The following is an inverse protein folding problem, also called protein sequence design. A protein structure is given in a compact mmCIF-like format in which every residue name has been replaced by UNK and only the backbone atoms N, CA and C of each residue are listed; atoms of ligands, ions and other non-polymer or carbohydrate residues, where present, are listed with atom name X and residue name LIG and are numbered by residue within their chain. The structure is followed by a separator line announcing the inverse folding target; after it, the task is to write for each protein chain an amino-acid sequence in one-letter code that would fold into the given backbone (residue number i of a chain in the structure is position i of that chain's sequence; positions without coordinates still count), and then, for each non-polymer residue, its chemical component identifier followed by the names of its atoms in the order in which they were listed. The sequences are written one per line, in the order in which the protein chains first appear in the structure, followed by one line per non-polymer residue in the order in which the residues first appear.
data_IF_665637851523
#
_entry.id   IF_665637851523
#
_cell.length_a   1.000
_cell.length_b   1.000
_cell.length_c   1.000
_cell.angle_alpha   90.00
_cell.angle_beta   90.00
_cell.angle_gamma   90.00
#
_symmetry.space_group_name_H-M   'P 1'
#
loop_
_entity.id
_entity.type
_entity.pdbx_description
1 polymer ?
#
# COMPACT_ATOMS: atom_id res chain seq x y z
N UNK A 1 -23.71 -12.16 -1.26
CA UNK A 1 -22.59 -11.84 -2.51
C UNK A 1 -21.14 -12.39 -1.92
N UNK A 2 -20.93 -12.67 -3.21
CA UNK A 2 -19.60 -14.13 -3.30
C UNK A 2 -18.80 -13.03 -3.28
N UNK A 3 -17.44 -13.70 -2.70
CA UNK A 3 -16.08 -12.88 -2.51
C UNK A 3 -16.00 -12.12 -3.55
N UNK A 4 -15.44 -12.91 -5.02
CA UNK A 4 -15.23 -12.76 -5.72
C UNK A 4 -15.86 -11.42 -6.71
N UNK A 5 -17.34 -10.92 -6.74
CA UNK A 5 -18.23 -9.92 -6.60
C UNK A 5 -17.86 -8.46 -6.02
N UNK A 6 -17.11 -8.30 -4.72
CA UNK A 6 -16.80 -7.81 -4.15
C UNK A 6 -15.71 -7.05 -4.43
N UNK A 7 -14.50 -7.51 -4.92
CA UNK A 7 -13.27 -7.08 -5.51
C UNK A 7 -13.54 -6.19 -6.63
N UNK A 8 -14.07 -7.17 -7.91
CA UNK A 8 -15.01 -6.01 -9.20
C UNK A 8 -15.46 -5.25 -9.39
N UNK A 9 -16.33 -5.14 -8.03
CA UNK A 9 -16.57 -3.83 -7.59
C UNK A 9 -16.10 -2.43 -7.55
N UNK A 10 -15.59 -2.84 -6.53
CA UNK A 10 -14.12 -2.34 -5.96
C UNK A 10 -13.26 -1.65 -7.11
N UNK A 11 -12.92 -2.74 -7.80
CA UNK A 11 -11.98 -2.31 -9.18
C UNK A 11 -12.19 -1.61 -10.11
N UNK A 12 -14.02 -1.88 -10.21
CA UNK A 12 -14.49 -1.39 -11.76
C UNK A 12 -14.72 0.20 -11.17
N UNK A 13 -14.57 0.85 -9.65
CA UNK A 13 -15.13 2.05 -9.33
C UNK A 13 -13.79 2.91 -9.62
N UNK A 14 -12.56 1.78 -8.85
CA UNK A 14 -11.30 2.64 -8.98
C UNK A 14 -10.72 2.50 -10.13
N UNK A 15 -10.71 2.19 -10.94
CA UNK A 15 -10.96 2.46 -12.57
C UNK A 15 -11.06 3.76 -13.32
N UNK A 16 -12.54 4.00 -12.75
CA UNK A 16 -12.84 5.26 -12.99
C UNK A 16 -12.61 6.71 -12.61
N UNK A 17 -11.80 6.18 -11.58
CA UNK A 17 -10.87 7.23 -11.04
C UNK A 17 -9.35 7.35 -10.81
N UNK A 18 -8.86 5.99 -11.40
CA UNK A 18 -7.13 6.01 -11.73
C UNK A 18 -7.16 6.09 -12.69
N UNK A 19 -7.63 5.45 -14.25
CA UNK A 19 -7.46 5.52 -15.41
C UNK A 19 -7.21 6.93 -16.39
N UNK A 20 -8.58 7.78 -15.80
CA UNK A 20 -8.49 9.12 -16.87
C UNK A 20 -6.91 9.76 -15.94
N UNK A 21 -6.06 9.49 -14.88
CA UNK A 21 -5.01 9.46 -14.99
C UNK A 21 -4.03 9.34 -15.40
N UNK A 22 -3.99 8.20 -15.92
CA UNK A 22 -2.95 7.21 -16.21
C UNK A 22 -2.34 6.35 -15.38
N UNK A 23 -3.00 5.95 -14.60
CA UNK A 23 -2.78 4.98 -13.45
C UNK A 23 -3.31 4.14 -13.26
N UNK A 24 -2.62 2.97 -12.87
CA UNK A 24 -3.17 1.68 -12.33
C UNK A 24 -4.18 1.37 -11.07
N UNK A 25 -5.09 0.49 -11.10
CA UNK A 25 -5.86 0.36 -9.91
C UNK A 25 -4.89 -0.40 -8.92
N UNK A 26 -5.32 -0.66 -7.54
CA UNK A 26 -4.80 -1.36 -6.17
C UNK A 26 -4.68 -3.11 -7.10
N UNK A 27 -6.05 -3.14 -7.52
CA UNK A 27 -5.88 -4.93 -8.06
C UNK A 27 -5.10 -4.65 -9.29
N UNK A 28 -5.08 -4.10 -10.25
CA UNK A 28 -3.76 -4.38 -11.21
C UNK A 28 -2.73 -4.07 -11.16
N UNK A 29 -2.17 -3.41 -10.21
CA UNK A 29 -1.00 -3.26 -9.46
C UNK A 29 -0.60 -4.97 -8.98
N UNK A 30 -1.49 -5.50 -8.28
CA UNK A 30 -1.17 -6.67 -7.71
C UNK A 30 -1.36 -8.08 -8.42
N UNK A 31 -2.56 -7.59 -9.78
CA UNK A 31 -2.19 -8.70 -10.57
C UNK A 31 -0.92 -8.70 -11.83
N UNK A 32 -0.46 -7.60 -11.70
CA UNK A 32 0.88 -7.25 -12.53
C UNK A 32 2.36 -7.59 -11.81
N UNK A 33 2.04 -7.51 -10.66
CA UNK A 33 3.05 -7.80 -9.70
C UNK A 33 3.21 -9.33 -9.55
N UNK A 34 1.99 -10.41 -9.28
CA UNK A 34 2.04 -11.26 -8.72
C UNK A 34 1.89 -12.28 -10.05
N UNK A 35 2.55 -13.60 -9.75
CA UNK A 35 2.41 -14.69 -10.68
C UNK A 35 0.71 -15.03 -10.77
N UNK A 36 0.61 -14.76 -11.85
CA UNK A 36 -1.29 -15.41 -12.00
C UNK A 36 -1.96 -16.32 -11.15
N UNK A 37 -3.38 -15.69 -11.29
CA UNK A 37 -4.38 -16.67 -9.98
C UNK A 37 -3.60 -16.78 -8.92
N UNK A 38 -2.55 -16.34 -8.21
CA UNK A 38 -1.79 -16.66 -7.27
C UNK A 38 -1.68 -15.73 -5.85
N UNK A 39 -2.51 -14.57 -6.26
CA UNK A 39 -3.27 -13.76 -5.54
C UNK A 39 -4.36 -14.03 -4.43
N UNK A 40 -3.81 -14.11 -3.18
CA UNK A 40 -4.98 -14.33 -2.19
C UNK A 40 -5.76 -13.28 -0.97
N UNK A 41 -6.42 -12.47 -1.05
CA UNK A 41 -7.03 -10.95 -0.43
C UNK A 41 -6.96 -11.70 0.95
N UNK A 42 -6.27 -10.40 1.73
CA UNK A 42 -6.73 -10.77 3.12
C UNK A 42 -7.52 -9.20 4.29
N UNK A 43 -8.41 -10.01 4.63
CA UNK A 43 -9.15 -8.88 5.36
C UNK A 43 -9.98 -8.02 3.87
N UNK A 44 -10.32 -8.65 3.03
CA UNK A 44 -11.21 -7.94 2.32
C UNK A 44 -12.64 -7.30 2.63
N UNK A 45 -13.28 -8.56 3.24
CA UNK A 45 -14.51 -7.35 4.25
C UNK A 45 -14.60 -6.65 5.84
N UNK A 46 -13.05 -6.44 5.90
CA UNK A 46 -12.80 -5.45 6.77
C UNK A 46 -13.41 -4.39 6.36
N UNK A 47 -13.90 -3.28 6.98
CA UNK A 47 -14.61 -1.64 6.83
C UNK A 47 -14.02 -0.79 7.51
N UNK A 48 -14.90 -0.17 7.53
CA UNK A 48 -15.05 1.06 8.38
C UNK A 48 -16.15 1.55 7.97
N UNK A 49 -17.32 2.43 8.87
CA UNK A 49 -18.36 3.19 8.55
C UNK A 49 -18.44 3.71 7.29
N UNK A 50 -17.44 4.54 7.41
CA UNK A 50 -16.97 5.80 6.22
C UNK A 50 -16.73 5.12 5.42
N UNK A 51 -16.54 3.72 4.99
CA UNK A 51 -16.12 2.99 3.51
C UNK A 51 -16.90 1.73 3.80
N UNK A 52 -17.88 1.47 3.53
CA UNK A 52 -17.98 0.09 3.75
C UNK A 52 -18.30 -1.01 2.57
N UNK A 53 -17.89 -0.34 1.60
CA UNK A 53 -17.36 -0.95 0.56
C UNK A 53 -15.70 -1.39 0.12
N UNK A 54 -14.97 -1.16 1.23
CA UNK A 54 -13.46 -1.27 1.58
C UNK A 54 -13.07 -0.07 1.71
N UNK A 55 -11.73 -0.46 2.19
CA UNK A 55 -11.01 0.47 2.54
C UNK A 55 -9.97 1.10 1.86
N UNK A 56 -9.27 2.49 2.32
CA UNK A 56 -8.23 2.50 0.95
C UNK A 56 -6.95 1.78 0.95
N UNK A 57 -7.18 0.28 1.38
CA UNK A 57 -5.53 -0.68 0.57
C UNK A 57 -6.47 -2.52 0.38
N UNK A 58 -5.40 -2.71 -0.08
CA UNK A 58 -6.09 -4.19 -0.84
C UNK A 58 -4.76 -4.90 -0.05
N UNK A 59 -4.89 -5.60 1.17
CA UNK A 59 -3.23 -6.38 1.53
C UNK A 59 -3.73 -7.86 1.21
N UNK A 60 -2.89 -8.48 1.19
CA UNK A 60 -2.76 -10.29 0.72
C UNK A 60 -1.41 -10.41 0.36
N UNK A 61 -1.43 -11.84 -0.07
CA UNK A 61 -0.57 -12.54 -0.74
C UNK A 61 -0.38 -13.10 -1.95
N UNK A 62 1.18 -13.64 -2.00
CA UNK A 62 0.66 -14.44 -3.80
C UNK A 62 2.00 -14.73 -3.73
N UNK A 63 2.70 -15.06 -5.19
CA UNK A 63 3.96 -15.71 -5.64
C UNK A 63 4.44 -14.96 -6.56
N UNK A 64 5.79 -14.64 -6.88
CA UNK A 64 6.72 -14.27 -7.72
C UNK A 64 7.68 -15.68 -8.57
N UNK A 65 7.49 -15.63 -8.76
CA UNK A 65 8.12 -16.64 -9.62
C UNK A 65 8.16 -18.05 -9.02
N UNK A 66 7.00 -18.40 -8.26
CA UNK A 66 6.67 -19.56 -7.59
C UNK A 66 7.56 -19.16 -6.03
N UNK A 67 7.57 -17.74 -5.65
CA UNK A 67 8.34 -17.59 -4.20
C UNK A 67 6.77 -17.16 -3.51
N UNK A 68 6.87 -17.09 -2.24
CA UNK A 68 5.49 -16.37 -1.81
C UNK A 68 6.46 -15.43 -1.35
N UNK A 69 5.18 -14.27 -1.20
CA UNK A 69 5.51 -12.74 -0.95
C UNK A 69 3.91 -12.55 -0.52
N UNK A 70 4.39 -11.52 0.63
CA UNK A 70 3.26 -10.64 1.23
C UNK A 70 3.34 -9.05 0.82
N UNK A 71 1.92 -8.83 0.16
CA UNK A 71 1.99 -7.90 -0.30
C UNK A 71 0.67 -6.71 0.20
N UNK A 72 1.05 -5.52 0.36
CA UNK A 72 0.00 -4.50 0.49
C UNK A 72 -0.01 -3.43 -0.63
N UNK A 73 -1.36 -2.96 -1.21
CA UNK A 73 -1.34 -2.03 -2.54
C UNK A 73 -2.28 -1.15 -1.79
N UNK A 74 -2.01 0.44 -1.79
CA UNK A 74 -2.55 1.71 -1.43
C UNK A 74 -3.48 1.98 -2.45
N UNK A 75 -5.03 1.93 -2.38
CA UNK A 75 -5.91 2.65 -3.02
C UNK A 75 -6.67 4.20 -3.24
N UNK A 76 -5.63 4.67 -3.58
CA UNK A 76 -5.58 6.03 -4.08
C UNK A 76 -7.23 6.49 -4.56
N UNK A 77 -8.17 5.48 -5.09
CA UNK A 77 -9.77 5.72 -5.02
C UNK A 77 -10.28 6.11 -3.99
N UNK A 78 -10.22 5.53 -3.03
CA UNK A 78 -11.10 5.62 -1.48
C UNK A 78 -9.84 6.55 -0.53
N UNK A 79 -10.62 7.91 -0.47
CA UNK A 79 -10.21 8.76 0.40
C UNK A 79 -8.69 9.22 0.22
N UNK A 80 -8.20 9.20 -1.20
CA UNK A 80 -7.15 9.51 -1.99
C UNK A 80 -5.88 8.51 -1.10
N UNK A 81 -6.01 7.18 -0.67
CA UNK A 81 -5.20 6.23 -0.39
C UNK A 81 -5.09 6.55 1.53
N UNK A 82 -5.56 7.45 2.09
CA UNK A 82 -5.07 7.95 3.82
C UNK A 82 -5.50 6.70 4.23
N UNK A 83 -4.33 6.79 5.00
CA UNK A 83 -4.70 5.61 6.21
C UNK A 83 -4.87 6.23 7.50
N UNK A 84 -6.27 5.25 7.64
CA UNK A 84 -7.09 5.44 8.78
C UNK A 84 -6.41 4.01 9.94
N UNK A 85 -7.38 3.91 10.96
CA UNK A 85 -7.15 3.15 11.41
C UNK A 85 -7.38 1.79 11.32
N UNK A 86 -8.44 1.40 10.58
CA UNK A 86 -8.61 0.45 9.94
C UNK A 86 -7.69 0.05 8.85
N UNK A 87 -7.19 1.27 7.75
CA UNK A 87 -5.94 0.44 6.71
C UNK A 87 -4.89 0.43 7.66
N UNK A 88 -4.44 0.69 8.75
CA UNK A 88 -3.08 0.68 9.35
C UNK A 88 -3.18 -1.12 10.02
N UNK A 89 -4.22 -1.55 10.75
CA UNK A 89 -4.77 -2.14 11.16
C UNK A 89 -4.53 -3.91 10.06
N UNK A 90 -4.83 -3.72 8.66
CA UNK A 90 -4.59 -4.64 8.00
C UNK A 90 -3.15 -4.53 7.06
N UNK A 91 -2.72 -3.58 7.15
CA UNK A 91 -1.15 -3.40 6.73
C UNK A 91 -0.48 -4.12 7.47
N UNK A 92 -0.58 -3.56 9.10
CA UNK A 92 0.35 -4.37 10.54
C UNK A 92 0.12 -5.81 10.46
N UNK A 93 -1.31 -6.46 9.82
CA UNK A 93 -2.09 -7.65 10.13
C UNK A 93 -0.82 -8.55 8.84
N UNK A 94 -0.72 -8.15 7.52
CA UNK A 94 -0.20 -8.78 6.61
C UNK A 94 1.61 -8.84 7.14
N UNK A 95 1.81 -7.49 7.33
CA UNK A 95 3.48 -7.64 7.73
C UNK A 95 3.58 -8.84 8.92
N UNK A 96 2.63 -8.78 9.65
CA UNK A 96 2.54 -10.10 10.90
C UNK A 96 3.08 -11.24 10.43
N UNK A 97 2.20 -11.48 9.35
CA UNK A 97 2.74 -12.63 8.70
C UNK A 97 3.16 -12.77 8.08
N UNK A 98 4.01 -11.62 7.25
CA UNK A 98 5.45 -11.65 6.23
C UNK A 98 6.42 -12.62 7.26
N UNK A 99 6.35 -11.71 8.91
CA UNK A 99 7.65 -11.65 9.28
C UNK A 99 7.55 -13.07 9.94
N UNK A 100 6.65 -13.97 10.42
CA UNK A 100 6.10 -15.18 10.58
C UNK A 100 6.28 -16.49 9.89
N UNK A 101 6.30 -16.01 8.30
CA UNK A 101 6.18 -17.02 7.54
C UNK A 101 7.87 -16.53 7.16
N UNK A 102 8.45 -15.40 7.48
CA UNK A 102 9.80 -15.14 7.07
C UNK A 102 9.83 -14.92 5.36
N UNK A 103 9.02 -14.12 4.59
CA UNK A 103 8.94 -14.04 3.36
C UNK A 103 8.64 -12.57 3.27
N UNK A 104 9.57 -12.07 2.14
CA UNK A 104 9.07 -10.76 1.62
C UNK A 104 7.92 -9.80 1.73
N UNK A 105 7.72 -8.67 2.21
CA UNK A 105 6.71 -7.86 1.80
C UNK A 105 7.31 -6.66 1.07
N UNK A 106 6.11 -6.68 0.35
CA UNK A 106 5.89 -5.37 -0.74
C UNK A 106 4.74 -4.71 -0.57
N UNK A 107 5.31 -3.48 -0.57
CA UNK A 107 4.35 -2.05 -0.50
C UNK A 107 4.27 -1.35 -1.67
N UNK A 108 2.81 -1.03 -2.30
CA UNK A 108 2.70 -0.25 -3.18
C UNK A 108 1.85 1.05 -2.80
N UNK A 109 2.80 1.96 -3.21
CA UNK A 109 2.33 3.34 -2.23
C UNK A 109 2.06 4.43 -3.34
N UNK A 110 0.76 4.87 -2.82
CA UNK A 110 -0.08 5.32 -3.56
C UNK A 110 -0.94 6.31 -2.21
N UNK A 111 -0.73 7.73 -1.20
CA UNK A 111 -1.54 7.82 -0.56
C UNK A 111 -1.32 9.16 -0.17
N UNK A 112 -2.14 10.26 0.28
CA UNK A 112 -2.18 11.30 0.79
C UNK A 112 -1.53 11.26 1.94
N UNK A 113 -1.64 10.31 2.64
CA UNK A 113 -0.79 10.48 4.20
C UNK A 113 -1.88 9.87 5.15
N UNK A 114 -1.40 11.11 6.35
CA UNK A 114 -2.78 10.51 7.28
C UNK A 114 -4.17 10.93 7.15
N UNK A 115 -5.28 9.98 7.22
CA UNK A 115 -6.83 10.43 7.44
C UNK A 115 -7.03 11.66 8.11
N UNK A 116 -6.95 12.77 7.95
CA UNK A 116 -7.17 13.87 8.98
C UNK A 116 -8.12 13.64 9.94
N UNK A 117 -9.81 13.28 9.22
CA UNK A 117 -10.90 12.84 10.03
C UNK A 117 -10.52 11.89 11.19
N UNK A 118 -9.59 11.12 11.37
CA UNK A 118 -9.18 10.02 12.16
C UNK A 118 -8.71 10.97 13.30
N UNK A 119 -7.79 11.82 13.13
CA UNK A 119 -6.67 12.60 13.77
C UNK A 119 -5.62 11.68 14.23
N UNK A 120 -5.58 11.63 15.83
CA UNK A 120 -4.97 10.57 16.50
C UNK A 120 -3.83 9.61 15.65
N UNK A 121 -5.38 8.67 16.16
CA UNK A 121 -5.52 6.92 15.67
C UNK A 121 -5.00 7.11 13.79
N UNK A 122 -5.02 8.17 13.21
CA UNK A 122 -4.07 7.79 11.67
C UNK A 122 -2.86 8.09 12.27
N UNK A 123 -2.21 8.78 13.23
CA UNK A 123 -0.76 9.31 12.87
C UNK A 123 -0.14 7.73 14.15
N UNK A 124 -0.84 7.03 15.00
CA UNK A 124 -0.91 6.11 15.99
C UNK A 124 -0.86 4.65 15.03
N UNK A 125 -1.32 5.14 13.82
CA UNK A 125 -1.47 3.96 12.84
C UNK A 125 -0.05 3.96 12.60
N UNK A 126 0.49 5.10 11.51
CA UNK A 126 1.74 5.44 10.99
C UNK A 126 2.85 4.88 11.96
N UNK A 127 3.08 5.29 13.56
CA UNK A 127 3.87 5.06 14.62
C UNK A 127 4.00 3.74 14.79
N UNK A 128 2.86 2.55 14.86
CA UNK A 128 2.81 1.12 14.79
C UNK A 128 3.49 0.59 13.26
N UNK A 129 3.38 0.94 11.76
CA UNK A 129 3.64 0.57 10.69
C UNK A 129 5.23 0.86 11.13
N UNK A 130 6.04 2.20 11.31
CA UNK A 130 7.29 2.40 11.30
C UNK A 130 7.91 1.10 12.57
N UNK A 131 7.26 1.34 13.30
CA UNK A 131 7.85 0.25 14.43
C UNK A 131 8.11 -0.72 13.80
N UNK A 132 7.19 -1.48 13.16
CA UNK A 132 7.44 -3.18 12.59
C UNK A 132 8.35 -3.00 10.98
N UNK A 133 8.21 -1.92 10.44
CA UNK A 133 9.26 -1.56 9.29
C UNK A 133 10.66 -2.03 10.32
N UNK A 134 10.74 -0.95 11.56
CA UNK A 134 11.95 -1.79 12.03
C UNK A 134 12.15 -2.58 12.69
N UNK A 135 10.91 -3.43 13.39
CA UNK A 135 11.21 -4.83 13.66
C UNK A 135 11.86 -5.74 12.44
N UNK A 136 11.37 -5.64 11.57
CA UNK A 136 11.40 -6.63 10.03
C UNK A 136 12.69 -6.55 9.44
N UNK A 137 13.32 -5.24 10.08
CA UNK A 137 14.66 -4.65 9.37
C UNK A 137 15.95 -6.25 9.52
N UNK A 138 16.62 -6.78 8.94
CA UNK A 138 17.63 -7.65 8.54
C UNK A 138 16.76 -9.21 8.78
N UNK A 139 15.22 -9.13 8.95
CA UNK A 139 14.37 -10.25 8.88
C UNK A 139 13.94 -11.12 8.04
N UNK A 140 13.33 -9.59 7.09
CA UNK A 140 12.69 -10.03 5.83
C UNK A 140 13.09 -8.65 5.04
N UNK A 141 13.00 -9.28 3.46
CA UNK A 141 12.96 -7.99 2.65
C UNK A 141 11.89 -7.47 2.77
N UNK A 142 12.19 -6.18 2.73
CA UNK A 142 10.84 -4.98 2.46
C UNK A 142 11.09 -4.18 1.66
N UNK A 143 10.03 -4.03 0.71
CA UNK A 143 10.51 -3.40 -0.81
C UNK A 143 9.51 -2.44 -0.55
N UNK A 144 9.85 -1.30 -1.59
CA UNK A 144 8.68 0.44 -1.39
C UNK A 144 8.05 0.37 -2.98
N UNK A 145 7.17 0.19 -3.52
CA UNK A 145 7.19 0.65 -4.96
C UNK A 145 6.26 1.97 -4.99
N UNK A 146 6.62 3.17 -5.19
CA UNK A 146 6.08 4.16 -5.34
C UNK A 146 5.26 4.39 -7.27
N UNK A 147 3.55 4.48 -6.40
CA UNK A 147 3.27 4.49 -8.25
C UNK A 147 1.93 5.35 -8.30
N UNK A 148 2.40 6.24 -7.00
CA UNK A 148 1.75 7.57 -6.79
C UNK A 148 2.10 8.85 -5.86
N UNK A 149 1.71 10.16 -5.54
CA UNK A 149 2.03 10.45 -4.73
C UNK A 149 2.01 9.74 -3.14
N UNK A 150 3.24 9.76 -2.21
CA UNK A 150 3.10 9.59 -1.50
C UNK A 150 3.61 10.68 0.17
N UNK A 151 2.91 11.38 0.59
CA UNK A 151 3.10 12.43 1.82
C UNK A 151 2.68 12.12 2.85
N UNK A 152 4.04 12.69 3.70
CA UNK A 152 3.81 12.53 5.70
C UNK A 152 4.27 11.35 5.57
N UNK A 153 3.28 10.80 6.64
CA UNK A 153 3.68 9.74 6.63
C UNK A 153 3.85 8.40 5.62
N UNK A 154 3.73 8.59 4.93
CA UNK A 154 3.88 7.42 3.99
C UNK A 154 4.98 7.95 3.07
N UNK A 155 5.49 8.49 3.43
CA UNK A 155 7.04 8.80 2.69
C UNK A 155 8.03 8.20 4.25
N UNK A 156 8.13 8.09 5.04
CA UNK A 156 8.77 7.57 6.03
C UNK A 156 8.73 6.01 5.84
N UNK A 157 7.46 5.28 5.94
CA UNK A 157 7.40 4.06 5.52
C UNK A 157 8.08 3.43 4.48
N UNK A 158 8.70 3.68 2.83
CA UNK A 158 9.43 3.57 2.37
C UNK A 158 10.75 3.92 2.68
N UNK A 159 10.91 4.97 3.41
CA UNK A 159 12.37 5.36 3.70
C UNK A 159 12.95 4.27 4.85
N UNK A 160 11.91 3.44 5.56
CA UNK A 160 12.45 2.18 6.24
C UNK A 160 13.03 1.36 5.59
N UNK A 161 12.42 0.67 4.62
CA UNK A 161 12.06 0.12 3.67
C UNK A 161 13.45 -0.29 3.10
N UNK A 162 14.20 -1.88 2.19
CA UNK A 162 15.44 -1.98 1.93
C UNK A 162 15.70 -1.62 0.35
N UNK A 163 14.80 -1.67 -0.41
CA UNK A 163 14.01 -1.08 -1.28
C UNK A 163 13.05 -0.58 -1.82
N UNK A 164 13.31 0.81 -2.50
CA UNK A 164 12.74 1.51 -3.05
C UNK A 164 12.57 1.62 -4.58
N UNK A 165 11.15 1.66 -5.30
CA UNK A 165 11.23 1.82 -6.46
C UNK A 165 10.39 3.17 -6.64
N UNK A 166 10.41 3.50 -7.62
CA UNK A 166 9.80 4.87 -8.14
C UNK A 166 9.53 4.80 -9.08
N UNK A 167 8.25 4.88 -9.72
CA UNK A 167 7.86 5.36 -11.46
C UNK A 167 7.80 6.65 -11.47
N UNK A 168 8.60 6.58 -12.95
CA UNK A 168 9.00 7.93 -13.53
C UNK A 168 7.76 8.41 -13.75
N UNK A 169 7.86 9.86 -13.50
CA UNK A 169 6.43 10.67 -13.95
C UNK A 169 5.39 11.04 -12.43
N UNK A 170 4.95 9.55 -12.30
CA UNK A 170 3.79 9.39 -11.22
C UNK A 170 3.92 9.14 -10.02
N UNK A 171 5.35 8.13 -9.96
CA UNK A 171 5.71 7.82 -8.38
C UNK A 171 6.03 9.72 -7.78
N UNK A 172 5.64 9.96 -6.28
CA UNK A 172 6.02 11.10 -6.20
C UNK A 172 6.30 11.09 -4.06
N UNK A 173 7.33 11.37 -3.91
CA UNK A 173 7.56 11.54 -2.38
C UNK A 173 7.69 12.73 -1.65
N UNK A 174 6.70 13.37 -0.65
CA UNK A 174 6.55 14.50 -0.16
C UNK A 174 7.25 14.10 1.34
N UNK A 175 8.38 14.56 1.91
CA UNK A 175 8.29 14.65 3.33
C UNK A 175 6.86 15.53 4.01
N UNK A 176 6.98 16.70 3.28
CA UNK A 176 6.24 17.68 4.38
C UNK A 176 5.02 17.91 2.94
N UNK A 177 3.59 17.90 3.19
CA UNK A 177 2.42 17.88 2.40
C UNK A 177 2.68 19.14 1.64
N UNK A 178 3.46 20.45 1.81
CA UNK A 178 3.38 21.26 0.60
C UNK A 178 4.86 22.33 -0.31
N UNK A 179 5.41 21.45 0.17
CA UNK A 179 7.21 21.58 0.36
C UNK A 179 7.68 20.41 -1.13
N UNK A 180 7.65 20.42 -2.45
CA UNK A 180 8.68 20.21 -2.90
C UNK A 180 10.01 19.61 -2.82
N UNK A 181 10.16 18.43 -2.20
CA UNK A 181 11.92 18.12 -1.47
C UNK A 181 11.92 16.66 -2.93
N UNK A 182 12.19 17.45 -4.25
CA UNK A 182 13.03 16.21 -4.73
C UNK A 182 14.08 15.64 -4.25
N UNK A 183 14.05 14.40 -3.63
CA UNK A 183 15.60 13.65 -3.32
C UNK A 183 16.04 13.81 -4.77
N UNK A 184 17.07 13.87 -4.67
CA UNK A 184 18.23 13.23 -5.81
C UNK A 184 17.96 12.05 -6.44
N UNK A 185 17.00 11.98 -7.04
CA UNK A 185 16.93 10.43 -7.73
C UNK A 185 18.35 10.29 -8.25
N UNK A 186 19.61 9.59 -7.62
CA UNK A 186 20.34 8.46 -8.38
C UNK A 186 19.78 7.80 -9.67
N UNK A 187 19.77 8.22 -10.57
CA UNK A 187 19.24 7.29 -11.81
C UNK A 187 20.30 6.00 -11.79
N UNK A 188 19.87 4.72 -11.55
CA UNK A 188 20.37 3.54 -11.92
C UNK A 188 19.97 3.25 -13.30
N UNK A 189 20.86 3.33 -14.11
CA UNK A 189 20.79 3.08 -15.65
C UNK A 189 20.56 1.18 -15.34
#
# INVERSE_FOLDING_TARGET
MSDDNLAEIRDEKAKKIQHPKGKLTAYERLNLLLDEGSFSEIDQHVTSEENPDGEAVVTGTGTIHGRPVFVFSEDFSVMGGSLGEVVAKKILKVMDHALEARAPIIGIKDSGGARIQEGISSLYGYAQIFKKNVEASGKIPQISVVVGPSAGGAVYSPALTDFIFQVQDIGQLYAVSYTHLTLPTKRIV
#
